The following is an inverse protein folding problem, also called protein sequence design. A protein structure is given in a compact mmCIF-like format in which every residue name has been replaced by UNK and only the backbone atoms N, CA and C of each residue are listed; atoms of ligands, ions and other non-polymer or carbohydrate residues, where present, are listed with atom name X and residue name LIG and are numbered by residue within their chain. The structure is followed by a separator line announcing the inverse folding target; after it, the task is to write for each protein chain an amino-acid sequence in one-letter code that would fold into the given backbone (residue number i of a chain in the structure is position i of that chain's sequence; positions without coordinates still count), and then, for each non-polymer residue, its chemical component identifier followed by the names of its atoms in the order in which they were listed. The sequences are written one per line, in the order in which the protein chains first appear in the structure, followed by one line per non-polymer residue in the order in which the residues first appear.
data_IF_635285647422
#
_entry.id   IF_635285647422
#
_cell.length_a   1.000
_cell.length_b   1.000
_cell.length_c   1.000
_cell.angle_alpha   90.00
_cell.angle_beta   90.00
_cell.angle_gamma   90.00
#
_symmetry.space_group_name_H-M   'P 1'
#
loop_
_entity.id
_entity.type
_entity.pdbx_description
1 polymer ?
#
# COMPACT_ATOMS: atom_id res chain seq x y z
N UNK A 1 -11.30 -19.95 21.67
CA UNK A 1 -10.21 -20.29 22.12
C UNK A 1 -8.56 -20.29 21.10
N UNK A 2 -8.96 -20.87 20.13
CA UNK A 2 -7.83 -21.38 19.32
C UNK A 2 -7.21 -19.70 18.22
N UNK A 3 -7.92 -19.04 17.77
CA UNK A 3 -7.72 -17.67 17.61
C UNK A 3 -6.96 -16.54 18.39
N UNK A 4 -7.67 -17.07 19.73
CA UNK A 4 -6.69 -16.23 20.69
C UNK A 4 -5.33 -16.06 21.34
N UNK A 5 -4.93 -17.79 21.09
CA UNK A 5 -4.10 -18.17 20.72
C UNK A 5 -2.70 -18.31 20.06
N UNK A 6 -3.51 -18.44 18.98
CA UNK A 6 -3.18 -18.09 17.73
C UNK A 6 -2.03 -17.03 17.39
N UNK A 7 -2.92 -16.05 18.30
CA UNK A 7 -2.95 -14.17 18.47
C UNK A 7 -1.30 -14.25 19.47
N UNK A 8 -1.95 -14.95 20.39
CA UNK A 8 -0.78 -14.64 21.63
C UNK A 8 0.67 -15.08 21.23
N UNK A 9 0.28 -16.25 20.65
CA UNK A 9 1.64 -16.75 19.69
C UNK A 9 2.52 -16.17 18.80
N UNK A 10 1.43 -15.56 18.00
CA UNK A 10 2.20 -14.74 16.89
C UNK A 10 2.89 -12.95 17.97
N UNK A 11 2.11 -12.53 19.09
CA UNK A 11 2.70 -11.12 19.33
C UNK A 11 4.08 -12.03 20.17
N UNK A 12 3.84 -12.87 21.28
CA UNK A 12 5.02 -13.56 21.26
C UNK A 12 6.51 -13.73 20.76
N UNK A 13 5.98 -14.70 19.25
CA UNK A 13 7.29 -14.38 18.77
C UNK A 13 7.96 -12.93 17.75
N UNK A 14 6.66 -11.98 17.81
CA UNK A 14 7.35 -10.60 17.40
C UNK A 14 8.16 -9.59 18.23
N UNK A 15 7.48 -9.81 19.52
CA UNK A 15 8.37 -8.98 20.39
C UNK A 15 9.63 -9.43 20.59
N UNK A 16 10.40 -9.76 20.27
CA UNK A 16 11.64 -10.48 19.90
C UNK A 16 12.24 -9.52 19.33
N UNK A 17 13.73 -9.12 20.20
CA UNK A 17 14.21 -7.62 19.85
C UNK A 17 14.86 -7.83 18.34
N UNK A 18 15.27 -8.90 17.65
CA UNK A 18 15.51 -8.82 16.24
C UNK A 18 14.63 -8.40 15.30
N UNK A 19 13.07 -9.05 15.71
CA UNK A 19 11.76 -8.42 14.81
C UNK A 19 11.79 -6.93 14.81
N UNK A 20 11.51 -6.48 16.11
CA UNK A 20 11.26 -5.45 16.48
C UNK A 20 12.35 -3.98 15.68
N UNK A 21 13.61 -4.62 15.97
CA UNK A 21 14.82 -4.05 15.18
C UNK A 21 14.64 -3.80 13.78
N UNK A 22 14.30 -4.98 12.97
CA UNK A 22 14.12 -5.18 11.68
C UNK A 22 12.53 -4.58 11.35
N UNK A 23 11.72 -4.69 12.38
CA UNK A 23 10.62 -3.23 12.23
C UNK A 23 10.92 -1.80 12.30
N UNK A 24 11.83 -1.66 12.63
CA UNK A 24 12.46 -0.44 13.14
C UNK A 24 12.81 0.02 11.65
N UNK A 25 14.00 -0.68 11.47
CA UNK A 25 14.63 -0.57 9.93
C UNK A 25 13.72 0.10 8.62
N UNK A 26 12.88 -1.04 8.73
CA UNK A 26 12.02 -0.73 7.69
C UNK A 26 11.40 -0.01 7.92
N UNK A 27 10.72 0.19 8.64
CA UNK A 27 9.86 1.84 8.98
C UNK A 27 10.80 3.09 8.82
N UNK A 28 12.22 3.26 9.15
CA UNK A 28 12.73 3.99 9.11
C UNK A 28 13.31 4.26 7.46
N UNK A 29 13.77 3.54 6.70
CA UNK A 29 13.80 3.17 5.49
C UNK A 29 12.81 3.36 4.54
N UNK A 30 11.55 3.20 4.99
CA UNK A 30 10.63 3.01 4.33
C UNK A 30 9.55 4.94 4.44
N UNK A 31 10.02 5.39 5.83
CA UNK A 31 10.06 7.15 5.65
C UNK A 31 10.88 7.59 4.66
N UNK A 32 11.88 7.03 4.86
CA UNK A 32 13.02 8.06 3.92
C UNK A 32 12.51 7.82 2.82
N UNK A 33 12.56 6.70 2.02
CA UNK A 33 12.17 6.28 0.78
C UNK A 33 10.32 7.05 0.19
N UNK A 34 9.47 6.76 1.13
CA UNK A 34 8.08 7.98 0.98
C UNK A 34 8.35 9.06 1.12
N UNK A 35 9.28 10.00 1.51
CA UNK A 35 9.33 11.57 1.33
C UNK A 35 10.43 12.04 -0.25
N UNK A 36 10.85 10.82 -0.62
CA UNK A 36 11.19 11.32 -1.61
C UNK A 36 10.46 11.66 -3.29
N UNK A 37 10.35 12.14 -3.58
CA UNK A 37 8.90 12.64 -4.13
C UNK A 37 9.19 11.66 -5.71
N UNK A 38 7.67 11.10 -5.89
CA UNK A 38 7.93 10.31 -7.49
C UNK A 38 8.41 8.81 -7.04
N UNK A 39 9.09 8.23 -5.82
CA UNK A 39 9.49 7.04 -5.13
C UNK A 39 8.01 6.61 -4.06
N UNK A 40 7.27 5.85 -5.26
CA UNK A 40 6.00 5.09 -4.26
C UNK A 40 6.30 4.00 -3.56
N UNK A 41 5.40 3.68 -2.69
CA UNK A 41 6.06 2.39 -1.52
C UNK A 41 6.64 1.12 -2.16
N UNK A 42 5.81 1.40 -3.88
CA UNK A 42 6.09 -0.33 -4.47
C UNK A 42 7.80 -0.42 -5.11
N UNK A 43 8.19 0.98 -5.25
CA UNK A 43 9.23 0.90 -5.79
C UNK A 43 10.28 0.99 -4.34
N UNK A 44 10.26 1.48 -3.15
CA UNK A 44 10.99 1.12 -2.03
C UNK A 44 10.87 0.13 -1.31
N UNK A 45 10.06 -0.79 -1.50
CA UNK A 45 9.82 -2.09 -1.14
C UNK A 45 10.57 -3.28 -2.26
N UNK A 46 10.42 -2.61 -3.47
CA UNK A 46 11.60 -3.43 -4.34
C UNK A 46 12.63 -3.07 -4.29
N UNK A 47 13.47 -1.62 -4.10
CA UNK A 47 14.70 -1.41 -3.92
C UNK A 47 15.15 -2.10 -2.69
N UNK A 48 14.67 -2.07 -1.28
CA UNK A 48 15.28 -3.13 -0.52
C UNK A 48 14.91 -4.15 -0.20
N UNK A 49 13.81 -5.41 -1.05
CA UNK A 49 14.29 -6.60 -1.28
C UNK A 49 15.08 -7.39 -0.96
N UNK A 50 16.26 -7.13 -1.77
CA UNK A 50 17.72 -7.24 -1.44
C UNK A 50 18.00 -7.89 -0.34
N UNK A 51 17.93 -6.74 0.70
CA UNK A 51 18.60 -6.63 1.89
C UNK A 51 17.24 -7.68 2.49
N UNK A 52 16.41 -8.38 2.41
CA UNK A 52 15.39 -9.40 3.06
C UNK A 52 15.94 -10.86 2.82
N UNK A 53 17.11 -11.00 1.80
CA UNK A 53 17.21 -12.48 1.10
C UNK A 53 17.79 -13.03 2.42
N UNK A 54 18.56 -12.47 2.90
CA UNK A 54 19.71 -12.98 4.61
C UNK A 54 18.57 -13.55 5.97
N UNK A 55 17.34 -12.92 5.68
CA UNK A 55 16.56 -12.75 6.67
C UNK A 55 15.60 -13.97 6.78
N UNK A 56 15.17 -14.23 7.92
CA UNK A 56 14.31 -15.32 8.72
C UNK A 56 13.25 -14.54 7.66
N UNK A 57 11.90 -15.61 7.11
CA UNK A 57 10.75 -15.21 6.88
C UNK A 57 9.96 -13.99 7.65
N UNK A 58 10.15 -14.46 9.00
CA UNK A 58 8.60 -13.92 9.90
C UNK A 58 9.66 -12.28 10.07
N UNK A 59 11.05 -12.21 9.92
CA UNK A 59 12.05 -10.60 10.07
C UNK A 59 11.58 -10.19 8.36
N UNK A 60 11.93 -10.78 7.37
CA UNK A 60 12.07 -10.51 5.92
C UNK A 60 10.26 -9.75 5.85
N UNK A 61 9.30 -10.47 6.18
CA UNK A 61 7.68 -10.26 6.21
C UNK A 61 7.63 -8.63 6.61
N UNK A 62 8.14 -8.70 8.07
CA UNK A 62 8.01 -7.61 9.32
C UNK A 62 8.45 -5.93 8.41
N UNK A 63 9.96 -6.46 7.71
CA UNK A 63 10.88 -5.49 7.87
C UNK A 63 10.26 -4.61 6.01
N UNK A 64 9.70 -5.55 5.53
CA UNK A 64 8.78 -5.19 4.04
C UNK A 64 7.79 -4.52 4.46
N UNK A 65 6.65 -4.96 5.47
CA UNK A 65 5.45 -4.47 5.86
C UNK A 65 6.21 -3.01 6.27
N UNK A 66 7.03 -2.33 7.14
CA UNK A 66 7.57 -1.29 7.98
C UNK A 66 7.79 -0.72 6.60
N UNK A 67 8.44 -1.03 5.38
CA UNK A 67 8.59 -0.50 4.41
C UNK A 67 7.78 0.33 3.72
N UNK A 68 6.73 -0.61 3.33
CA UNK A 68 5.36 0.03 2.67
C UNK A 68 4.62 1.01 3.34
N UNK A 69 4.61 0.73 4.99
CA UNK A 69 3.50 1.32 5.64
C UNK A 69 4.89 2.80 5.82
N UNK A 70 5.60 2.66 6.32
CA UNK A 70 6.93 3.86 6.14
C UNK A 70 6.55 4.67 4.87
N UNK A 71 6.97 4.11 4.03
CA UNK A 71 6.70 4.86 2.65
C UNK A 71 5.32 5.58 2.07
N UNK A 72 4.08 4.59 2.76
CA UNK A 72 3.34 5.48 2.48
C UNK A 72 2.76 6.36 3.28
N UNK A 73 2.85 6.48 4.60
CA UNK A 73 2.69 7.47 5.14
C UNK A 73 4.38 8.89 5.02
N UNK A 74 4.93 8.49 4.77
CA UNK A 74 5.95 9.31 3.99
C UNK A 74 5.77 10.16 3.10
N UNK A 75 5.43 9.67 1.77
CA UNK A 75 4.22 10.56 0.76
C UNK A 75 3.32 11.69 0.91
N UNK A 76 2.60 11.17 1.70
CA UNK A 76 1.83 12.02 2.22
C UNK A 76 2.85 13.09 2.99
N UNK A 77 3.51 13.12 3.94
CA UNK A 77 4.45 14.24 4.28
C UNK A 77 5.48 14.96 2.98
N UNK A 78 5.58 14.42 1.78
CA UNK A 78 6.16 15.10 1.22
C UNK A 78 4.68 16.05 0.11
N UNK A 79 3.81 15.30 0.08
CA UNK A 79 2.37 15.69 0.05
C UNK A 79 1.69 17.39 0.24
N UNK A 80 2.17 17.25 1.86
CA UNK A 80 1.64 18.20 2.50
C UNK A 80 2.91 18.85 2.56
N UNK A 81 4.00 19.47 2.31
CA UNK A 81 4.91 20.27 3.02
C UNK A 81 5.01 20.92 1.03
N UNK A 82 5.23 19.85 0.27
CA UNK A 82 5.98 20.16 -1.08
C UNK A 82 4.78 20.13 -2.05
N UNK A 83 4.05 20.46 -1.99
CA UNK A 83 2.46 19.92 -2.90
C UNK A 83 3.18 18.62 -4.10
N UNK A 84 3.77 17.71 -3.31
CA UNK A 84 4.53 16.72 -4.64
C UNK A 84 3.61 15.55 -4.57
N UNK A 85 2.99 15.01 -4.82
CA UNK A 85 2.24 13.96 -4.01
C UNK A 85 3.36 12.15 -4.86
N UNK A 86 3.34 11.41 -3.69
CA UNK A 86 4.42 10.34 -4.01
C UNK A 86 3.73 9.37 -4.30
N UNK A 87 2.42 9.25 -4.21
CA UNK A 87 1.08 8.14 -4.67
C UNK A 87 0.11 9.34 -5.19
N UNK A 88 -0.40 8.34 -6.21
CA UNK A 88 -2.19 8.69 -6.51
C UNK A 88 -2.82 8.60 -5.57
N UNK A 89 -3.00 7.79 -4.40
CA UNK A 89 -3.66 8.01 -2.90
C UNK A 89 -3.85 9.57 -2.28
N UNK A 90 -2.57 10.02 -2.37
CA UNK A 90 -1.68 11.14 -1.47
C UNK A 90 -2.20 12.24 -2.02
N UNK A 91 -2.98 12.21 -3.46
CA UNK A 91 -2.92 13.55 -4.18
C UNK A 91 -4.33 14.14 -3.53
N UNK A 92 -5.25 13.34 -2.65
CA UNK A 92 -6.43 13.84 -2.36
C UNK A 92 -5.98 14.52 -1.05
N UNK A 93 -5.34 14.12 -0.06
CA UNK A 93 -4.65 14.53 1.36
C UNK A 93 -3.34 15.75 1.02
N UNK A 94 -2.97 15.92 -0.08
CA UNK A 94 -2.42 17.07 -0.89
C UNK A 94 -3.08 18.66 -1.33
N UNK A 95 -4.54 18.28 -1.26
CA UNK A 95 -5.66 19.15 -1.92
C UNK A 95 -5.18 19.85 -0.49
N UNK A 96 -5.42 19.32 0.59
CA UNK A 96 -5.69 20.41 1.72
C UNK A 96 -4.81 20.50 2.94
N UNK A 97 -3.94 19.26 2.58
CA UNK A 97 -2.64 19.02 3.68
C UNK A 97 -1.91 20.55 3.30
N UNK A 98 -1.57 20.34 1.98
CA UNK A 98 -0.74 21.43 1.31
C UNK A 98 -0.81 22.94 1.62
N UNK A 99 -2.64 23.27 1.65
CA UNK A 99 -3.17 24.21 2.12
C UNK A 99 -2.94 24.58 3.27
N UNK A 100 -3.27 23.59 4.36
CA UNK A 100 -3.23 24.29 5.61
C UNK A 100 -1.63 24.21 5.72
N UNK A 101 -0.86 23.73 5.19
CA UNK A 101 0.63 23.83 5.20
C UNK A 101 0.78 25.23 5.16
N UNK A 102 0.39 26.10 3.55
CA UNK A 102 0.78 27.77 3.39
C UNK A 102 -0.30 28.10 4.47
N UNK A 103 -0.91 28.02 5.33
CA UNK A 103 -1.59 28.66 6.35
C UNK A 103 -0.71 28.75 7.51
N UNK A 104 0.69 28.25 7.54
CA UNK A 104 1.74 27.80 8.75
C UNK A 104 1.06 26.97 9.88
N UNK A 105 -0.38 25.90 8.83
CA UNK A 105 -0.71 24.65 9.89
C UNK A 105 -0.35 23.84 9.64
N UNK A 106 1.22 23.56 8.77
CA UNK A 106 1.57 22.45 8.77
C UNK A 106 2.01 21.27 9.66
N UNK A 107 2.07 21.61 11.00
CA UNK A 107 2.16 21.23 11.98
C UNK A 107 0.67 19.92 11.95
N UNK A 108 -0.32 20.86 12.53
CA UNK A 108 -1.34 19.89 12.79
C UNK A 108 -1.17 18.91 11.25
N UNK A 109 -1.73 19.63 10.40
CA UNK A 109 -1.39 18.72 9.28
C UNK A 109 -0.56 17.32 9.25
N UNK A 110 0.36 17.25 9.60
CA UNK A 110 1.34 16.32 10.07
C UNK A 110 0.83 15.49 10.78
N UNK A 111 0.86 15.93 11.85
CA UNK A 111 0.25 15.16 13.01
C UNK A 111 -1.17 14.46 12.97
N UNK A 112 -2.29 14.85 12.41
CA UNK A 112 -3.32 14.16 11.83
C UNK A 112 -3.11 13.32 11.12
N UNK A 113 -2.43 13.49 9.88
CA UNK A 113 -2.06 12.48 8.67
C UNK A 113 -1.59 11.23 9.33
N UNK A 114 -0.62 11.58 10.71
CA UNK A 114 0.57 10.56 11.33
C UNK A 114 -1.03 9.66 12.04
N UNK A 115 -1.44 10.09 12.49
CA UNK A 115 -2.55 9.63 13.69
C UNK A 115 -3.71 9.19 13.04
N UNK A 116 -4.12 9.51 11.48
CA UNK A 116 -5.13 9.00 11.54
C UNK A 116 -4.62 7.82 10.56
N UNK A 117 -3.32 7.61 9.96
CA UNK A 117 -2.74 6.39 8.96
C UNK A 117 -2.48 5.31 10.10
N UNK A 118 -2.13 5.64 11.55
CA UNK A 118 -2.00 5.35 12.70
C UNK A 118 -3.04 4.15 13.04
N UNK A 119 -4.08 5.07 12.94
CA UNK A 119 -5.68 4.52 13.42
C UNK A 119 -6.06 3.33 12.65
N UNK A 120 -6.50 4.28 11.36
CA UNK A 120 -7.10 3.25 10.39
C UNK A 120 -5.93 1.82 10.03
N UNK A 121 -4.44 2.15 9.72
CA UNK A 121 -4.43 1.29 9.90
C UNK A 121 -4.40 0.25 10.64
N UNK A 122 -4.47 0.62 11.73
CA UNK A 122 -4.42 -0.38 13.02
C UNK A 122 -5.92 -1.28 13.61
N UNK A 123 -6.68 -0.55 13.02
CA UNK A 123 -7.83 -0.73 12.85
C UNK A 123 -8.37 -1.87 11.76
N UNK A 124 -7.83 -1.37 10.65
CA UNK A 124 -8.38 -2.09 9.39
C UNK A 124 -7.35 -3.55 9.49
N UNK A 125 -6.23 -3.51 10.22
CA UNK A 125 -5.77 -4.54 10.52
C UNK A 125 -6.08 -5.60 11.57
N UNK A 126 -6.51 -4.97 12.89
CA UNK A 126 -7.79 -5.78 13.65
C UNK A 126 -8.79 -6.25 12.78
N UNK A 127 -9.59 -5.53 11.90
CA UNK A 127 -11.04 -5.92 11.95
C UNK A 127 -10.40 -6.70 10.73
N UNK A 128 -9.45 -6.72 10.08
CA UNK A 128 -9.08 -8.09 9.16
C UNK A 128 -8.91 -9.43 9.45
N UNK A 129 -7.80 -9.23 11.08
CA UNK A 129 -7.78 -10.30 11.86
C UNK A 129 -8.98 -11.43 12.30
N UNK A 130 -10.22 -10.32 12.26
CA UNK A 130 -11.28 -10.62 12.61
C UNK A 130 -12.08 -11.47 11.59
N UNK A 131 -11.87 -10.67 10.24
CA UNK A 131 -12.89 -11.27 9.21
C UNK A 131 -12.22 -12.45 7.95
N UNK A 132 -10.41 -12.25 8.25
CA UNK A 132 -9.66 -13.55 8.45
C UNK A 132 -10.31 -14.99 8.18
N UNK A 133 -10.67 -14.84 8.93
CA UNK A 133 -11.05 -17.05 9.34
C UNK A 133 -11.77 -17.22 8.27
N UNK A 134 -13.48 -16.40 8.15
CA UNK A 134 -14.88 -16.86 7.45
C UNK A 134 -14.07 -16.38 5.78
N UNK A 135 -13.59 -15.13 5.55
CA UNK A 135 -13.35 -14.89 3.95
C UNK A 135 -11.78 -15.96 3.52
N UNK A 136 -11.13 -16.94 4.89
CA UNK A 136 -9.78 -17.81 4.17
C UNK A 136 -11.16 -19.07 3.37
N UNK A 137 -11.91 -19.36 4.00
CA UNK A 137 -13.12 -20.40 4.30
C UNK A 137 -13.96 -20.36 2.93
N UNK A 138 -14.36 -18.99 2.30
CA UNK A 138 -14.33 -18.47 1.50
C UNK A 138 -13.50 -18.73 -0.07
N UNK A 139 -12.37 -17.98 0.43
CA UNK A 139 -11.12 -18.06 -0.74
C UNK A 139 -10.72 -19.69 -0.80
N UNK A 140 -11.13 -20.29 -0.05
CA UNK A 140 -10.66 -22.34 -0.26
C UNK A 140 -11.41 -22.90 -1.34
N UNK A 141 -12.82 -22.29 -1.39
CA UNK A 141 -13.72 -22.86 -2.13
C UNK A 141 -13.65 -22.53 -3.64
N UNK A 142 -13.25 -20.93 -3.56
CA UNK A 142 -13.00 -20.60 -5.05
C UNK A 142 -11.75 -21.43 -5.70
N UNK A 143 -12.44 -21.73 -6.85
CA UNK A 143 -11.75 -22.54 -8.09
C UNK A 143 -10.86 -22.01 -8.68
N UNK A 144 -9.96 -22.90 -9.54
CA UNK A 144 -9.20 -22.43 -10.65
C UNK A 144 -10.12 -21.38 -11.75
N UNK A 145 -11.28 -21.45 -11.80
CA UNK A 145 -11.79 -20.79 -12.91
C UNK A 145 -12.10 -19.43 -12.37
N UNK A 146 -12.18 -19.11 -11.28
CA UNK A 146 -13.08 -18.24 -10.31
C UNK A 146 -11.58 -17.05 -10.59
N UNK A 147 -10.49 -18.08 -10.04
CA UNK A 147 -9.38 -17.38 -9.72
C UNK A 147 -9.16 -16.17 -11.34
N UNK A 148 -9.11 -17.34 -12.31
CA UNK A 148 -8.98 -16.28 -13.53
C UNK A 148 -9.97 -15.15 -13.85
N UNK A 149 -11.08 -15.28 -13.44
CA UNK A 149 -12.08 -14.66 -14.09
C UNK A 149 -12.08 -13.24 -12.81
N UNK A 150 -11.42 -13.27 -11.47
CA UNK A 150 -11.42 -12.34 -11.01
C UNK A 150 -10.07 -11.93 -10.70
N UNK A 151 -8.97 -12.43 -11.37
CA UNK A 151 -7.44 -11.73 -11.98
C UNK A 151 -7.68 -10.80 -12.68
N UNK A 152 -8.52 -11.02 -13.89
CA UNK A 152 -9.38 -10.36 -15.40
C UNK A 152 -9.52 -9.49 -14.75
N UNK A 153 -10.48 -9.45 -13.79
CA UNK A 153 -11.29 -8.37 -13.54
C UNK A 153 -10.63 -7.19 -12.96
N UNK A 154 -9.63 -7.87 -12.18
CA UNK A 154 -8.64 -6.55 -11.25
C UNK A 154 -7.55 -6.10 -12.41
N UNK A 155 -7.47 -6.46 -13.07
CA UNK A 155 -6.43 -6.19 -14.39
C UNK A 155 -7.56 -5.03 -15.34
N UNK A 156 -8.78 -5.37 -15.45
CA UNK A 156 -9.81 -4.27 -16.13
C UNK A 156 -10.35 -3.32 -15.34
N UNK A 157 -10.09 -3.52 -13.78
CA UNK A 157 -10.70 -2.56 -12.61
C UNK A 157 -9.22 -1.91 -12.77
N UNK A 158 -7.97 -2.15 -13.03
CA UNK A 158 -6.78 -0.95 -13.28
C UNK A 158 -6.52 -0.67 -14.27
N UNK A 159 -7.09 -0.85 -14.82
CA UNK A 159 -6.91 -0.22 -16.40
C UNK A 159 -8.32 1.13 -16.59
N UNK A 160 -9.30 0.74 -16.01
CA UNK A 160 -10.16 1.75 -15.66
C UNK A 160 -9.82 3.17 -14.63
N UNK A 161 -9.18 2.58 -13.66
CA UNK A 161 -8.54 3.26 -12.60
C UNK A 161 -7.41 3.99 -12.64
N UNK A 162 -6.34 3.54 -13.40
CA UNK A 162 -5.43 4.21 -13.76
C UNK A 162 -5.66 5.69 -14.59
N UNK A 163 -5.27 6.72 -13.99
CA UNK A 163 -5.69 8.29 -14.18
C UNK A 163 -4.63 8.75 -15.20
N UNK A 164 -4.05 7.58 -16.20
CA UNK A 164 -3.36 7.78 -17.45
C UNK A 164 -4.16 7.33 -19.04
N UNK A 165 -3.57 7.10 -19.85
CA UNK A 165 -4.30 6.33 -21.06
C UNK A 165 -4.41 5.22 -21.01
N UNK A 166 -6.32 4.23 -21.09
CA UNK A 166 -6.14 3.36 -20.80
C UNK A 166 -5.59 2.50 -21.76
N UNK A 167 -5.05 3.09 -22.76
CA UNK A 167 -4.78 2.13 -23.81
C UNK A 167 -3.32 1.67 -23.54
N UNK A 168 -2.78 2.83 -23.15
CA UNK A 168 -0.94 3.12 -22.58
C UNK A 168 -0.85 1.77 -21.20
N UNK A 169 -1.92 1.71 -20.30
CA UNK A 169 -2.43 0.60 -19.13
C UNK A 169 -2.46 -0.27 -19.34
N UNK A 170 -3.34 -0.72 -20.51
CA UNK A 170 -3.68 -2.21 -20.99
C UNK A 170 -2.31 -2.78 -21.26
N UNK A 171 -1.79 -2.02 -22.60
CA UNK A 171 -0.97 -2.42 -23.47
C UNK A 171 0.53 -2.83 -22.47
N UNK A 172 0.70 -1.93 -21.16
CA UNK A 172 1.94 -2.46 -20.34
C UNK A 172 1.51 -3.52 -19.37
N UNK A 173 -0.05 -3.51 -18.79
CA UNK A 173 -0.40 -4.64 -18.65
C UNK A 173 0.08 -6.23 -19.20
N UNK A 174 -0.58 -6.45 -21.02
CA UNK A 174 0.02 -7.22 -21.47
C UNK A 174 1.06 -7.82 -21.31
N UNK A 175 1.98 -6.64 -21.78
CA UNK A 175 3.41 -6.53 -22.05
C UNK A 175 4.31 -7.20 -20.62
N UNK A 176 3.39 -6.85 -19.57
CA UNK A 176 3.70 -7.30 -18.22
C UNK A 176 3.41 -8.65 -17.89
N UNK A 177 2.42 -9.29 -18.14
CA UNK A 177 2.34 -10.64 -18.45
C UNK A 177 3.12 -11.49 -19.52
N UNK A 178 3.20 -10.91 -20.68
CA UNK A 178 4.39 -11.71 -21.66
C UNK A 178 5.59 -12.12 -20.64
N UNK A 179 5.61 -10.86 -20.04
CA UNK A 179 7.27 -11.05 -19.58
C UNK A 179 7.18 -11.83 -18.79
N UNK A 180 5.94 -12.04 -17.76
CA UNK A 180 5.55 -12.70 -16.62
C UNK A 180 5.82 -14.29 -17.22
N UNK A 181 5.67 -14.85 -18.31
CA UNK A 181 5.80 -15.60 -18.52
C UNK A 181 6.59 -16.52 -19.01
N UNK A 182 7.97 -15.55 -19.28
CA UNK A 182 8.79 -16.01 -19.57
C UNK A 182 9.95 -16.92 -18.53
N UNK A 183 10.56 -18.47 -18.84
CA UNK A 183 10.46 -19.65 -18.14
C UNK A 183 9.98 -20.60 -18.33
N UNK A 184 10.47 -21.77 -17.38
CA UNK A 184 9.33 -22.90 -17.33
C UNK A 184 8.01 -22.78 -16.70
N UNK A 185 7.08 -23.42 -17.39
CA UNK A 185 5.59 -23.39 -16.72
C UNK A 185 5.91 -24.76 -15.83
N UNK A 186 4.99 -24.31 -14.51
CA UNK A 186 5.12 -24.30 -13.78
C UNK A 186 4.38 -26.08 -13.13
N UNK A 187 2.95 -26.35 -14.23
CA UNK A 187 2.60 -27.13 -14.70
C UNK A 187 2.63 -28.33 -15.23
N UNK A 188 3.27 -27.65 -16.97
CA UNK A 188 3.94 -28.66 -17.91
C UNK A 188 5.40 -28.77 -18.11
N UNK A 189 6.06 -27.98 -17.05
CA UNK A 189 7.66 -28.19 -17.30
C UNK A 189 8.25 -27.19 -19.02
N UNK A 190 7.49 -27.27 -19.41
CA UNK A 190 7.97 -26.91 -20.74
C UNK A 190 8.66 -25.12 -20.86
N UNK A 191 10.00 -24.89 -21.62
CA UNK A 191 10.05 -23.80 -21.61
C UNK A 191 9.11 -23.10 -22.82
N UNK A 192 9.06 -21.38 -22.28
CA UNK A 192 8.35 -20.51 -22.82
C UNK A 192 9.02 -19.46 -22.96
N UNK A 193 9.44 -18.87 -24.16
CA UNK A 193 9.64 -17.48 -24.28
C UNK A 193 11.39 -17.67 -23.75
N UNK A 194 12.09 -18.83 -23.80
CA UNK A 194 13.43 -18.77 -23.02
C UNK A 194 14.37 -18.55 -24.24
N UNK A 195 14.09 -19.04 -25.25
CA UNK A 195 14.50 -18.88 -26.91
C UNK A 195 16.34 -19.57 -26.66
N UNK A 196 16.25 -21.24 -26.09
CA UNK A 196 17.24 -21.79 -26.19
C UNK A 196 18.49 -21.30 -24.92
N UNK A 197 17.83 -20.43 -24.27
CA UNK A 197 18.93 -20.09 -23.45
C UNK A 197 18.44 -20.35 -21.97
N UNK A 198 19.59 -21.62 -21.04
CA UNK A 198 19.10 -22.38 -20.02
C UNK A 198 19.30 -20.99 -18.57
N UNK A 199 19.65 -19.40 -18.66
CA UNK A 199 19.92 -18.72 -17.63
C UNK A 199 18.03 -17.68 -17.77
N UNK A 200 17.32 -18.36 -18.89
CA UNK A 200 15.84 -17.79 -19.13
C UNK A 200 15.32 -18.72 -18.62
N UNK A 201 15.52 -20.10 -17.97
CA UNK A 201 14.74 -21.17 -17.59
C UNK A 201 13.77 -20.74 -16.41
N UNK A 202 14.73 -20.14 -15.27
CA UNK A 202 13.88 -19.73 -13.93
C UNK A 202 13.17 -18.29 -14.09
N UNK A 203 13.36 -18.11 -15.53
CA UNK A 203 12.24 -16.72 -15.37
C UNK A 203 13.40 -15.81 -15.69
N UNK A 204 12.53 -14.41 -15.42
CA UNK A 204 13.01 -12.72 -15.48
C UNK A 204 13.04 -12.53 -13.90
N UNK A 205 14.37 -12.14 -13.21
CA UNK A 205 14.67 -11.98 -11.72
C UNK A 205 13.67 -10.71 -11.58
N UNK A 206 12.60 -11.05 -11.15
CA UNK A 206 11.87 -10.12 -10.57
C UNK A 206 12.02 -8.71 -9.83
N UNK A 207 13.40 -8.93 -8.82
CA UNK A 207 13.57 -7.74 -8.19
C UNK A 207 14.92 -7.14 -9.16
N UNK A 208 15.42 -7.78 -10.48
CA UNK A 208 16.54 -6.47 -11.07
C UNK A 208 15.32 -6.29 -12.23
N UNK A 209 14.82 -7.04 -12.69
CA UNK A 209 13.63 -6.06 -13.57
C UNK A 209 12.77 -4.90 -13.13
N UNK A 210 12.15 -5.13 -11.60
CA UNK A 210 11.76 -4.07 -10.77
C UNK A 210 12.83 -2.79 -10.46
N UNK A 211 13.71 -3.60 -10.24
CA UNK A 211 14.92 -2.68 -9.61
C UNK A 211 15.60 -1.13 -11.29
N UNK A 212 15.28 -2.20 -12.01
CA UNK A 212 15.76 -1.40 -13.36
C UNK A 212 15.03 -0.61 -13.73
N UNK A 213 13.79 -0.91 -13.89
CA UNK A 213 12.49 0.05 -14.35
C UNK A 213 12.08 1.14 -13.15
N UNK A 214 11.87 0.91 -12.03
CA UNK A 214 11.50 1.92 -10.84
C UNK A 214 13.54 3.05 -11.05
N UNK A 215 14.30 1.90 -10.82
CA UNK A 215 15.80 3.17 -10.91
C UNK A 215 16.15 3.98 -12.03
N UNK A 216 15.56 3.04 -13.29
CA UNK A 216 16.15 3.96 -14.42
C UNK A 216 14.97 5.27 -14.94
N UNK A 217 13.90 4.75 -14.48
CA UNK A 217 12.67 6.36 -14.74
C UNK A 217 12.76 7.09 -13.34
N UNK A 218 13.17 7.04 -12.65
CA UNK A 218 13.56 8.07 -11.43
C UNK A 218 14.70 8.66 -11.65
N UNK A 219 15.79 8.26 -12.10
CA UNK A 219 17.10 8.88 -12.87
C UNK A 219 16.31 10.09 -13.80
N UNK A 220 15.73 9.28 -14.81
CA UNK A 220 15.01 10.40 -16.12
C UNK A 220 14.27 11.27 -15.75
N UNK A 221 13.21 11.04 -14.73
CA UNK A 221 12.35 11.80 -13.87
C UNK A 221 12.81 13.22 -13.25
N UNK A 222 14.52 13.06 -12.46
CA UNK A 222 14.90 13.60 -11.65
C UNK A 222 15.45 14.49 -12.56
N UNK A 223 16.36 13.97 -13.68
CA UNK A 223 16.81 14.52 -15.02
C UNK A 223 15.89 15.98 -15.41
N UNK A 224 14.68 15.32 -15.79
CA UNK A 224 13.29 16.49 -16.22
C UNK A 224 12.97 17.40 -15.02
N UNK A 225 13.11 16.99 -13.70
CA UNK A 225 12.76 18.27 -12.89
C UNK A 225 14.54 18.89 -12.51
N UNK A 226 14.32 20.32 -13.16
CA UNK A 226 15.21 21.04 -12.82
C UNK A 226 14.65 22.26 -11.97
N UNK A 227 13.93 22.44 -11.04
CA UNK A 227 13.29 23.48 -9.84
C UNK A 227 13.57 23.17 -8.97
N UNK A 228 14.36 23.90 -8.27
CA UNK A 228 14.43 23.90 -7.16
C UNK A 228 13.27 23.86 -5.43
N UNK A 229 12.83 22.66 -5.54
CA UNK A 229 11.72 22.08 -4.35
C UNK A 229 11.80 23.07 -3.20
N UNK A 230 11.35 24.56 -2.76
CA UNK A 230 10.90 24.47 -2.11
C UNK A 230 10.04 23.91 -0.80
N UNK A 231 10.49 23.33 -0.01
CA UNK A 231 9.54 22.89 1.33
C UNK A 231 9.49 23.66 2.33
N UNK A 232 7.85 23.64 2.76
CA UNK A 232 7.68 24.51 3.62
C UNK A 232 7.91 24.09 5.04
N UNK A 233 9.12 24.46 5.91
CA UNK A 233 9.56 24.01 7.07
C UNK A 233 8.62 24.31 8.13
N UNK A 234 8.07 23.78 9.12
CA UNK A 234 7.04 23.92 10.02
C UNK A 234 8.39 24.12 11.16
N UNK A 235 7.87 24.53 12.20
CA UNK A 235 8.80 24.81 13.47
C UNK A 235 8.46 23.85 13.96
N UNK A 236 8.87 23.20 15.26
CA UNK A 236 8.88 22.08 16.10
C UNK A 236 7.66 22.33 17.08
N UNK A 237 7.17 23.78 17.57
CA UNK A 237 6.39 24.44 18.21
C UNK A 237 5.02 24.34 17.58
N UNK A 238 5.11 24.35 16.42
CA UNK A 238 3.64 24.36 15.40
C UNK A 238 3.11 23.14 15.01
N UNK A 239 4.16 21.85 15.46
CA UNK A 239 3.54 20.72 15.42
C UNK A 239 2.34 20.40 16.38
N UNK A 240 1.89 21.27 17.45
CA UNK A 240 0.57 20.38 18.47
C UNK A 240 -0.86 20.76 17.70
N UNK A 241 -1.54 19.96 16.94
CA UNK A 241 -2.91 20.49 17.03
C UNK A 241 -3.32 20.73 17.88
N UNK A 242 -4.61 21.79 17.65
CA UNK A 242 -5.52 22.24 18.30
C UNK A 242 -6.26 21.22 19.53
N UNK A 243 -7.35 21.31 20.10
CA UNK A 243 -8.12 21.09 20.54
C UNK A 243 -9.55 20.66 19.73
N UNK A 244 -9.51 21.57 18.63
CA UNK A 244 -10.71 22.01 17.91
C UNK A 244 -10.46 20.97 16.69
N UNK A 245 -8.97 20.95 16.54
CA UNK A 245 -8.11 20.27 14.99
C UNK A 245 -8.63 18.55 15.46
N UNK A 246 -8.49 18.54 16.31
CA UNK A 246 -8.60 16.73 16.98
C UNK A 246 -10.03 16.12 17.12
N UNK A 247 -11.39 17.60 17.59
CA UNK A 247 -12.42 17.10 17.56
C UNK A 247 -13.39 16.87 16.18
N UNK A 248 -12.63 17.78 15.19
CA UNK A 248 -12.90 17.65 13.97
C UNK A 248 -12.27 16.59 13.03
N UNK A 249 -11.19 16.32 13.47
CA UNK A 249 -10.34 15.08 12.63
C UNK A 249 -10.65 13.97 13.22
N UNK A 250 -11.25 13.13 14.33
CA UNK A 250 -11.66 12.22 14.94
C UNK A 250 -12.66 11.37 14.51
N UNK A 251 -13.83 12.34 13.85
CA UNK A 251 -14.86 11.60 13.11
C UNK A 251 -14.52 11.28 11.56
N UNK A 252 -14.08 12.01 11.31
CA UNK A 252 -13.07 11.73 9.74
C UNK A 252 -12.21 10.81 9.59
N UNK A 253 -11.17 10.54 10.71
CA UNK A 253 -10.83 9.16 11.04
C UNK A 253 -11.54 7.99 11.41
N UNK A 254 -12.51 8.37 11.66
CA UNK A 254 -13.76 6.71 12.68
C UNK A 254 -14.32 6.59 10.50
N UNK A 255 -14.73 7.69 10.31
CA UNK A 255 -15.25 6.96 8.72
C UNK A 255 -14.06 6.93 7.82
N UNK A 256 -13.03 7.36 7.55
CA UNK A 256 -11.91 6.95 6.75
C UNK A 256 -10.92 5.79 7.01
N UNK A 257 -11.62 5.12 8.38
CA UNK A 257 -11.21 3.71 9.01
C UNK A 257 -12.21 2.54 8.32
N UNK A 258 -13.48 2.79 8.13
CA UNK A 258 -14.33 2.09 7.85
C UNK A 258 -14.12 1.86 6.48
N UNK A 259 -14.39 2.95 5.36
CA UNK A 259 -14.03 3.00 4.46
C UNK A 259 -12.87 2.29 3.75
N UNK A 260 -11.96 2.46 4.18
CA UNK A 260 -10.92 2.02 3.70
C UNK A 260 -10.68 0.35 4.00
N UNK A 261 -11.31 0.13 5.32
CA UNK A 261 -11.55 -1.24 5.79
C UNK A 261 -11.81 -1.74 4.55
N UNK A 262 -13.04 -1.41 4.34
CA UNK A 262 -14.74 -1.99 3.33
C UNK A 262 -13.75 -2.46 1.93
N UNK A 263 -13.09 -1.11 1.83
CA UNK A 263 -12.50 -0.88 0.04
C UNK A 263 -11.20 -2.01 -0.15
N UNK A 264 -10.50 -2.05 1.06
CA UNK A 264 -9.24 -2.86 1.13
C UNK A 264 -9.33 -4.33 1.34
N UNK A 265 -10.78 -4.69 1.66
CA UNK A 265 -11.50 -6.27 1.64
C UNK A 265 -11.76 -6.66 0.15
N UNK A 266 -12.04 -5.59 -0.68
CA UNK A 266 -12.12 -6.17 -1.84
C UNK A 266 -11.07 -5.86 -2.66
N UNK A 267 -10.47 -7.54 -3.44
CA UNK A 267 -9.84 -7.23 -4.17
C UNK A 267 -9.65 -6.95 -5.56
N UNK A 268 -8.65 -5.83 -5.45
CA UNK A 268 -8.48 -5.17 -7.24
C UNK A 268 -8.53 -4.11 -7.09
N UNK A 269 -9.51 -3.57 -5.81
CA UNK A 269 -9.83 -1.70 -5.71
C UNK A 269 -8.64 -1.61 -4.68
N UNK A 270 -8.31 -0.09 -5.27
CA UNK A 270 -7.12 0.88 -5.44
C UNK A 270 -7.17 1.91 -4.00
N UNK A 271 -6.66 1.71 -3.29
CA UNK A 271 -6.37 2.83 -2.39
C UNK A 271 -6.82 4.39 -2.88
N UNK A 272 -6.86 4.67 -3.93
CA UNK A 272 -6.99 5.82 -4.72
C UNK A 272 -8.68 6.06 -4.57
N UNK A 273 -8.95 4.83 -4.72
CA UNK A 273 -10.48 5.20 -4.55
C UNK A 273 -11.25 5.33 -3.34
N UNK A 274 -10.43 4.60 -2.07
CA UNK A 274 -10.77 4.83 -1.40
C UNK A 274 -10.69 6.42 -0.47
N UNK A 275 -9.65 7.09 -1.32
CA UNK A 275 -9.80 8.40 -0.49
C UNK A 275 -10.24 9.23 -1.35
N UNK A 276 -10.52 8.85 -2.49
CA UNK A 276 -11.51 10.15 -3.17
C UNK A 276 -13.05 9.84 -2.70
N UNK A 277 -13.80 8.45 -2.54
CA UNK A 277 -14.61 8.72 -1.66
C UNK A 277 -14.30 9.09 -0.48
N UNK A 278 -13.47 8.80 -0.05
CA UNK A 278 -13.75 9.44 1.60
C UNK A 278 -13.77 10.98 1.89
N UNK A 279 -12.99 11.70 0.68
CA UNK A 279 -12.67 12.99 0.67
C UNK A 279 -14.44 13.60 0.51
N UNK A 280 -14.88 12.52 -0.28
CA UNK A 280 -16.44 13.33 -0.84
C UNK A 280 -17.53 12.94 0.12
N UNK A 281 -17.46 11.75 0.84
CA UNK A 281 -18.24 11.75 2.27
C UNK A 281 -17.93 12.75 3.21
N UNK A 282 -16.84 13.11 3.45
CA UNK A 282 -16.56 14.13 4.61
C UNK A 282 -16.67 15.44 4.00
N UNK A 283 -16.93 15.54 2.40
CA UNK A 283 -17.65 17.05 2.18
C UNK A 283 -18.68 16.84 2.49
N UNK A 284 -19.55 16.00 2.39
CA UNK A 284 -21.23 15.98 2.05
C UNK A 284 -21.62 16.00 3.66
N UNK A 285 -20.19 15.78 4.75
CA UNK A 285 -21.46 15.24 5.86
C UNK A 285 -20.81 16.49 6.49
N UNK A 286 -19.69 17.63 6.48
CA UNK A 286 -19.24 18.83 6.73
C UNK A 286 -20.44 19.84 6.96
N UNK A 287 -19.98 20.47 8.32
CA UNK A 287 -20.88 21.32 8.42
C UNK A 287 -20.68 22.73 7.34
N UNK A 288 -19.04 22.76 6.58
CA UNK A 288 -18.31 23.54 6.02
C UNK A 288 -18.08 23.35 4.97
N UNK A 289 -18.82 22.94 3.69
CA UNK A 289 -17.83 21.82 2.95
C UNK A 289 -17.10 23.16 1.86
N UNK A 290 -17.37 23.97 1.89
CA UNK A 290 -16.13 25.14 1.34
C UNK A 290 -14.96 25.04 1.58
N UNK A 291 -14.61 25.17 3.05
CA UNK A 291 -13.33 24.63 3.32
C UNK A 291 -12.62 23.34 2.54
N UNK A 292 -13.12 22.40 1.93
CA UNK A 292 -12.63 21.28 1.59
C UNK A 292 -11.89 22.15 0.19
N UNK A 293 -10.39 21.85 -0.18
CA UNK A 293 -9.76 22.44 -1.08
C UNK A 293 -9.22 23.72 -0.89
N UNK A 294 -9.17 24.34 0.76
CA UNK A 294 -8.75 25.28 1.28
C UNK A 294 -8.14 25.41 2.28
N UNK A 295 -7.85 24.00 2.72
CA UNK A 295 -7.32 23.53 3.93
C UNK A 295 -8.20 22.89 5.05
N UNK A 296 -8.76 21.79 4.68
CA UNK A 296 -10.41 21.06 5.73
C UNK A 296 -9.46 20.42 6.47
N UNK A 297 -8.95 20.19 7.18
CA UNK A 297 -8.81 19.12 7.91
C UNK A 297 -8.83 17.71 8.35
N UNK A 298 -10.57 17.58 8.21
CA UNK A 298 -11.40 16.78 7.37
C UNK A 298 -11.18 15.68 6.24
N UNK A 299 -10.53 16.88 5.23
CA UNK A 299 -9.90 16.82 4.05
C UNK A 299 -8.97 15.83 4.28
N UNK A 300 -7.93 16.27 5.01
CA UNK A 300 -6.62 15.07 5.32
C UNK A 300 -6.99 13.79 6.18
N UNK A 301 -7.66 14.49 7.41
CA UNK A 301 -7.79 13.03 8.36
C UNK A 301 -8.45 11.70 7.73
N UNK A 302 -9.54 12.36 6.88
CA UNK A 302 -10.43 11.37 6.35
C UNK A 302 -9.71 10.67 5.21
N UNK A 303 -9.36 10.92 3.91
CA UNK A 303 -8.64 10.18 3.18
C UNK A 303 -7.20 9.68 3.22
N UNK A 304 -6.44 10.56 4.08
CA UNK A 304 -5.08 9.84 4.67
C UNK A 304 -5.32 8.36 5.57
N UNK A 305 -6.55 8.55 6.51
CA UNK A 305 -6.88 7.30 7.21
C UNK A 305 -7.67 6.29 6.43
N UNK A 306 -7.86 6.56 5.09
CA UNK A 306 -8.81 5.54 4.40
C UNK A 306 -7.60 5.23 3.40
N UNK A 307 -6.40 5.83 3.19
CA UNK A 307 -5.68 5.37 2.28
C UNK A 307 -4.91 4.20 3.40
N UNK A 308 -4.32 4.21 4.55
CA UNK A 308 -3.93 3.47 5.21
C UNK A 308 -4.66 2.27 5.95
N UNK A 309 -5.75 2.38 6.05
CA UNK A 309 -6.58 1.25 6.43
C UNK A 309 -7.07 0.28 4.77
N UNK A 310 -7.22 1.32 3.99
CA UNK A 310 -7.05 0.31 2.61
C UNK A 310 -5.45 -0.63 2.52
N UNK A 311 -4.68 0.25 2.90
CA UNK A 311 -3.03 -0.26 2.48
C UNK A 311 -2.92 -1.81 4.12
N UNK A 312 -3.51 -1.54 5.21
CA UNK A 312 -4.16 -2.24 6.11
C UNK A 312 -4.28 -3.77 5.42
N UNK A 313 -5.56 -3.79 5.00
CA UNK A 313 -5.85 -4.93 4.36
C UNK A 313 -5.84 -5.57 2.80
N UNK A 314 -5.47 -4.37 1.91
CA UNK A 314 -5.59 -5.06 0.44
C UNK A 314 -3.95 -5.51 0.24
N UNK A 315 -3.10 -5.97 1.22
CA UNK A 315 -2.11 -7.03 0.91
C UNK A 315 -2.81 -7.90 0.28
N UNK A 316 -1.68 -8.20 -1.11
CA UNK A 316 -2.11 -9.15 -2.27
C UNK A 316 -2.84 -10.34 -2.10
N UNK A 317 -3.70 -10.52 -2.63
CA UNK A 317 -4.05 -12.21 -2.80
C UNK A 317 -3.33 -13.10 -2.73
N UNK A 318 -2.02 -13.03 -3.46
CA UNK A 318 -0.94 -13.89 -2.93
C UNK A 318 -0.74 -13.96 -1.92
N UNK A 319 -0.27 -12.95 -0.62
CA UNK A 319 -0.16 -13.15 0.55
C UNK A 319 -1.35 -14.00 1.16
N UNK A 320 -2.33 -13.58 1.11
CA UNK A 320 -3.40 -14.45 1.51
C UNK A 320 -3.37 -16.00 1.51
N UNK A 321 -3.18 -16.70 0.18
CA UNK A 321 -2.55 -17.81 -0.27
C UNK A 321 -1.35 -18.68 0.21
N UNK A 322 -0.34 -17.43 0.34
CA UNK A 322 0.83 -18.03 0.80
C UNK A 322 0.72 -18.07 2.41
N UNK A 323 0.22 -17.21 3.08
CA UNK A 323 -0.04 -17.22 4.22
C UNK A 323 -0.93 -18.59 5.40
N UNK A 324 -2.16 -19.03 3.73
CA UNK A 324 -2.49 -20.20 4.60
C UNK A 324 -2.44 -21.22 3.98
N UNK A 325 -0.85 -22.01 4.07
CA UNK A 325 -0.22 -23.07 3.53
C UNK A 325 -1.72 -24.42 3.44
N UNK A 326 -1.70 -24.88 2.28
CA UNK A 326 -2.87 -26.02 2.42
C UNK A 326 -2.31 -27.14 3.62
N UNK A 327 -3.51 -27.12 4.30
CA UNK A 327 -2.80 -28.11 5.61
C UNK A 327 -3.51 -29.63 5.17
N UNK A 328 -4.04 -29.75 3.60
CA UNK A 328 -4.35 -30.64 3.03
C UNK A 328 -3.57 -31.44 1.99
N UNK A 329 -2.51 -32.09 2.13
CA UNK A 329 -1.87 -32.89 1.46
C UNK A 329 -2.73 -32.97 -0.63
N UNK A 330 -1.89 -32.93 -1.45
CA UNK A 330 -2.98 -33.28 -2.34
C UNK A 330 -2.99 -34.60 -2.45
N UNK A 331 -4.82 -34.53 -2.40
CA UNK A 331 -5.26 -36.54 -2.41
C UNK A 331 -5.51 -36.44 -4.19
N UNK A 332 -4.28 -36.98 -4.34
CA UNK A 332 -4.13 -37.28 -5.78
C UNK A 332 -5.25 -38.17 -6.29
N UNK A 333 -5.89 -37.83 -6.98
CA UNK A 333 -6.96 -38.79 -8.02
C UNK A 333 -6.08 -39.80 -8.85
N UNK A 334 -5.99 -41.12 -7.78
CA UNK A 334 -5.23 -42.25 -8.15
C UNK A 334 -6.20 -43.04 -7.55
N UNK A 335 -7.50 -43.50 -8.05
CA UNK A 335 -7.99 -44.96 -8.16
C UNK A 335 -8.99 -45.44 -9.64
N UNK A 336 -8.82 -46.12 -9.43
CA UNK A 336 -8.25 -47.18 -11.10
C UNK A 336 -8.88 -46.91 -11.96
#
# INVERSE_FOLDING_TARGET
MDAFNQLMTGFAGILGWKTLFYCFIGCLWGTVVGVLPGLGPLAGMVLLLPLTFGLDPASAIIMLSGIFYGAMYGGSTTSILVRIPGEAASVITCIDGYEMARQGRAGPALVIAAVGSFVGGTLSVLGLMLVAPPLANVMVAIGPSVEVVLMLMALCVITLVSGGSRLKTGAMIILGLAVGTVGLDKLTGLPRFTFGNLGLADGLSFTALAIGLFGISEILLNLERSEAIKAIQPKLKDLIPRWNDLKEATPAIGRGSIIGFLFGIVPGVSHVVSTFVSYAIEKRFSRNPEQFGKGAIAGVAGPETANNATTGTASDPGCWRSAFPRSRPPRFCCRP
#
